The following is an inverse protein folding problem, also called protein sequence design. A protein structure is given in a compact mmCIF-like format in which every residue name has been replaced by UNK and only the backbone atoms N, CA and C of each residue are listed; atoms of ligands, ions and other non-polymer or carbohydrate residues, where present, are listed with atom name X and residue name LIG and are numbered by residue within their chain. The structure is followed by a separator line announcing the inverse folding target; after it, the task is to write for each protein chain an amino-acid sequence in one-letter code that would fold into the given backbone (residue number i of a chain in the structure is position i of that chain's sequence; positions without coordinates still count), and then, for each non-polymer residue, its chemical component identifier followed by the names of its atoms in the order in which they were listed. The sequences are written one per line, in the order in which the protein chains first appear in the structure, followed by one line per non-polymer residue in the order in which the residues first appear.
data_IF_155741244036
#
_entry.id   IF_155741244036
#
_cell.length_a   1.000
_cell.length_b   1.000
_cell.length_c   1.000
_cell.angle_alpha   90.00
_cell.angle_beta   90.00
_cell.angle_gamma   90.00
#
_symmetry.space_group_name_H-M   'P 1'
#
loop_
_entity.id
_entity.type
_entity.pdbx_description
1 polymer ?
#
# COMPACT_ATOMS: atom_id res chain seq x y z
N UNK A 1 -25.56 42.55 -9.02
CA UNK A 1 -24.56 41.49 -9.84
C UNK A 1 -23.52 41.36 -8.70
N UNK A 2 -23.22 39.73 -8.72
CA UNK A 2 -22.73 38.81 -7.71
C UNK A 2 -21.36 38.85 -7.78
N UNK A 3 -20.38 39.12 -6.61
CA UNK A 3 -18.95 40.11 -6.77
C UNK A 3 -17.92 38.53 -7.02
N UNK A 4 -17.89 38.56 -8.04
CA UNK A 4 -16.58 37.54 -9.33
C UNK A 4 -15.19 37.64 -8.66
N UNK A 5 -14.83 38.98 -7.54
CA UNK A 5 -13.99 38.85 -6.93
C UNK A 5 -13.69 37.80 -6.21
N UNK A 6 -14.09 36.84 -5.70
CA UNK A 6 -14.15 35.22 -5.13
C UNK A 6 -13.28 34.56 -6.18
N UNK A 7 -13.46 33.98 -7.42
CA UNK A 7 -12.88 33.26 -8.78
C UNK A 7 -11.44 33.85 -8.62
N UNK A 8 -11.34 35.17 -8.30
CA UNK A 8 -9.84 36.14 -8.69
C UNK A 8 -9.07 35.10 -7.43
N UNK A 9 -9.73 35.32 -6.24
CA UNK A 9 -9.25 34.30 -5.07
C UNK A 9 -8.30 33.16 -5.12
N UNK A 10 -9.73 32.09 -5.71
CA UNK A 10 -9.11 31.01 -5.79
C UNK A 10 -8.95 30.46 -6.64
N UNK A 11 -8.18 31.49 -8.30
CA UNK A 11 -7.62 31.34 -9.14
C UNK A 11 -5.78 31.85 -8.81
N UNK A 12 -6.07 32.52 -7.96
CA UNK A 12 -4.31 32.79 -7.46
C UNK A 12 -3.81 32.03 -6.21
N UNK A 13 -4.67 31.43 -5.53
CA UNK A 13 -4.32 30.73 -4.68
C UNK A 13 -4.28 29.00 -5.33
N UNK A 14 -3.98 28.79 -6.23
CA UNK A 14 -3.51 26.98 -6.80
C UNK A 14 -2.48 27.47 -7.52
N UNK A 15 -1.65 28.16 -7.60
CA UNK A 15 -0.47 28.23 -8.12
C UNK A 15 0.82 27.80 -7.15
N UNK A 16 0.75 26.65 -6.76
CA UNK A 16 1.78 25.95 -6.21
C UNK A 16 1.71 24.77 -5.53
N UNK A 17 0.38 24.02 -6.12
CA UNK A 17 0.05 22.64 -5.47
C UNK A 17 1.39 21.65 -5.83
N UNK A 18 1.85 21.24 -4.45
CA UNK A 18 2.78 19.83 -4.58
C UNK A 18 2.01 18.64 -4.32
N UNK A 19 2.23 17.72 -5.23
CA UNK A 19 1.89 16.14 -3.99
C UNK A 19 2.93 16.13 -3.21
N UNK A 20 2.54 15.24 -2.06
CA UNK A 20 3.01 14.18 -1.02
C UNK A 20 4.61 13.93 -1.79
N UNK A 21 5.59 14.06 -1.20
CA UNK A 21 6.82 13.15 -1.74
C UNK A 21 7.09 11.81 -0.53
N UNK A 22 7.19 10.66 -1.05
CA UNK A 22 8.15 9.86 0.25
C UNK A 22 9.21 9.89 0.05
N UNK A 23 9.95 9.75 1.03
CA UNK A 23 11.89 9.40 1.23
C UNK A 23 11.85 7.56 1.38
N UNK A 24 12.09 6.66 0.41
CA UNK A 24 11.32 5.38 0.39
C UNK A 24 13.09 4.47 -0.19
N UNK A 25 12.78 3.61 0.78
CA UNK A 25 14.24 2.78 0.13
C UNK A 25 14.51 2.64 -0.58
N UNK A 26 13.51 1.64 -1.90
CA UNK A 26 13.21 0.99 -2.87
C UNK A 26 11.78 1.38 -3.00
N UNK A 27 10.84 1.10 -4.18
CA UNK A 27 9.85 1.25 -5.37
C UNK A 27 9.17 1.04 -6.88
N UNK A 28 8.48 1.04 -7.10
CA UNK A 28 8.52 0.32 -8.63
C UNK A 28 6.99 0.91 -8.58
N UNK A 29 6.96 0.64 -10.26
CA UNK A 29 5.49 0.82 -11.15
C UNK A 29 5.80 -0.47 -12.02
N UNK A 30 4.20 -1.13 -11.97
CA UNK A 30 3.71 -2.13 -12.63
C UNK A 30 3.08 -1.74 -13.93
N UNK A 31 2.98 -1.85 -14.86
CA UNK A 31 1.72 -2.31 -15.99
C UNK A 31 1.48 -3.41 -16.38
N UNK A 32 0.11 -3.41 -16.38
CA UNK A 32 -0.43 -4.79 -17.43
C UNK A 32 -1.31 -4.18 -17.87
N UNK A 33 -1.53 -4.82 -19.51
CA UNK A 33 -3.21 -4.45 -20.40
C UNK A 33 -4.38 -4.16 -19.19
N UNK A 34 -4.43 -4.76 -18.01
CA UNK A 34 -5.52 -4.83 -17.25
C UNK A 34 -5.50 -3.33 -16.35
N UNK A 35 -4.65 -2.59 -15.67
CA UNK A 35 -4.36 -2.05 -14.48
C UNK A 35 -2.15 -1.52 -14.50
N UNK A 36 -2.13 -0.65 -13.89
CA UNK A 36 -0.80 -0.45 -12.88
C UNK A 36 -0.83 -0.13 -11.39
N UNK A 37 -0.12 -1.06 -10.63
CA UNK A 37 0.44 -1.08 -9.52
C UNK A 37 1.71 -0.38 -9.66
N UNK A 38 1.67 0.38 -8.34
CA UNK A 38 2.72 1.62 -7.77
C UNK A 38 3.11 0.82 -6.79
N UNK A 39 4.31 0.81 -6.19
CA UNK A 39 4.57 -0.15 -4.95
C UNK A 39 5.60 0.78 -4.03
N UNK A 40 5.79 0.93 -3.05
CA UNK A 40 6.40 1.59 -2.36
C UNK A 40 7.27 0.79 -1.23
N UNK A 41 8.68 0.96 -0.63
CA UNK A 41 9.26 -0.15 -0.07
C UNK A 41 10.05 0.38 1.24
N UNK A 42 10.17 0.46 2.51
CA UNK A 42 10.78 1.17 2.99
C UNK A 42 9.94 2.97 3.09
N UNK A 43 9.02 3.29 3.89
CA UNK A 43 8.88 4.17 3.93
C UNK A 43 9.56 3.96 5.60
N UNK A 44 10.27 5.50 5.95
CA UNK A 44 11.18 6.06 6.62
C UNK A 44 10.20 6.70 7.79
N UNK A 45 9.11 7.21 7.92
CA UNK A 45 7.99 7.44 8.66
C UNK A 45 6.99 6.79 8.58
N UNK A 46 6.45 5.63 9.20
CA UNK A 46 5.42 5.00 9.35
C UNK A 46 4.46 5.23 10.50
N UNK A 47 4.94 5.35 11.59
CA UNK A 47 4.48 5.67 13.05
C UNK A 47 2.90 6.24 13.52
N UNK A 48 2.00 4.67 13.59
CA UNK A 48 0.95 5.32 13.83
C UNK A 48 0.61 5.62 15.03
N UNK A 49 -0.03 6.68 14.88
CA UNK A 49 -0.66 6.98 17.06
C UNK A 49 -1.73 7.21 16.89
N UNK A 50 -2.38 6.08 17.43
CA UNK A 50 -4.18 5.80 17.75
C UNK A 50 -4.57 6.42 19.08
N UNK A 51 -6.05 7.00 19.19
CA UNK A 51 -6.51 6.94 20.06
C UNK A 51 -8.03 6.66 20.05
N UNK A 52 -8.63 6.75 21.10
CA UNK A 52 -10.25 6.33 21.08
C UNK A 52 -10.64 7.43 19.87
N UNK A 53 -10.80 8.48 19.78
CA UNK A 53 -11.16 9.92 18.94
C UNK A 53 -10.19 9.41 17.84
N UNK A 54 -8.81 8.91 16.92
CA UNK A 54 -8.45 9.10 15.80
C UNK A 54 -7.47 8.62 15.50
N UNK A 55 -7.01 8.49 14.85
CA UNK A 55 -5.46 7.79 14.44
C UNK A 55 -4.80 8.34 13.60
N UNK A 56 -3.71 8.95 13.90
CA UNK A 56 -2.96 10.17 13.28
C UNK A 56 -1.11 9.19 12.54
N UNK A 57 -1.35 8.78 11.59
CA UNK A 57 -0.04 8.34 10.60
C UNK A 57 1.21 9.30 10.33
N UNK A 58 2.20 9.11 10.78
CA UNK A 58 3.54 9.74 10.32
C UNK A 58 3.58 9.37 9.14
N UNK A 59 4.03 10.27 7.97
CA UNK A 59 4.83 9.67 6.69
C UNK A 59 3.78 10.47 5.61
N UNK A 60 3.46 9.58 4.64
CA UNK A 60 2.27 9.74 3.38
C UNK A 60 1.30 9.07 3.49
N UNK A 61 0.03 9.64 3.36
CA UNK A 61 -1.62 9.41 3.20
C UNK A 61 -1.25 8.62 2.34
N UNK A 62 -1.37 7.27 2.61
CA UNK A 62 -1.82 5.89 1.61
C UNK A 62 -3.39 6.16 1.79
N UNK A 63 -3.63 6.15 0.67
CA UNK A 63 -5.59 5.35 0.40
C UNK A 63 -5.92 4.58 0.97
N UNK A 64 -6.89 4.60 2.04
CA UNK A 64 -7.17 3.14 2.83
C UNK A 64 -8.30 2.65 1.61
N UNK A 65 -8.11 1.83 0.94
CA UNK A 65 -8.47 0.37 0.16
C UNK A 65 -9.08 -0.40 0.72
N UNK A 66 -10.19 0.09 1.25
CA UNK A 66 -11.75 -1.18 2.20
C UNK A 66 -11.97 -2.02 0.52
N UNK A 67 -11.47 -3.17 0.62
CA UNK A 67 -11.13 -4.04 -0.19
C UNK A 67 -13.01 -4.65 0.31
N UNK A 68 -14.44 -4.17 -0.34
CA UNK A 68 -15.76 -4.66 0.73
C UNK A 68 -16.02 -5.91 -0.01
N UNK A 69 -15.91 -6.32 -0.94
CA UNK A 69 -15.64 -7.45 -1.43
C UNK A 69 -14.63 -8.09 -2.07
N UNK A 70 -13.96 -9.15 -1.51
CA UNK A 70 -12.92 -10.38 -2.69
C UNK A 70 -14.48 -11.19 -2.84
N UNK A 71 -14.76 -11.37 -4.37
CA UNK A 71 -15.38 -12.56 -4.70
C UNK A 71 -14.13 -13.66 -4.71
N UNK A 72 -14.25 -13.99 -3.74
CA UNK A 72 -13.26 -15.77 -3.08
C UNK A 72 -14.24 -16.72 -3.61
N UNK A 73 -14.51 -16.95 -4.92
CA UNK A 73 -15.42 -18.27 -6.12
C UNK A 73 -13.58 -19.20 -6.06
N UNK A 74 -12.90 -19.57 -5.08
CA UNK A 74 -12.06 -20.36 -4.86
C UNK A 74 -11.31 -20.80 -3.41
N UNK A 75 -12.43 -20.94 -2.41
CA UNK A 75 -11.79 -21.38 -1.51
C UNK A 75 -11.31 -22.41 -1.20
N UNK A 76 -9.54 -22.22 -1.47
CA UNK A 76 -8.66 -23.20 -0.91
C UNK A 76 -7.91 -22.73 -0.35
N UNK A 77 -8.21 -22.90 1.50
CA UNK A 77 -7.40 -22.20 2.29
C UNK A 77 -5.91 -22.81 2.78
N UNK A 78 -5.21 -21.79 1.29
CA UNK A 78 -4.50 -22.06 1.84
C UNK A 78 -3.47 -20.99 2.68
N UNK A 79 -3.22 -21.76 3.65
CA UNK A 79 -2.34 -21.02 5.29
C UNK A 79 -1.33 -20.57 5.13
N UNK A 80 -0.49 -19.53 5.33
CA UNK A 80 1.46 -19.88 5.41
C UNK A 80 1.67 -18.72 6.08
N UNK A 81 2.68 -19.19 7.09
CA UNK A 81 3.43 -18.35 7.89
C UNK A 81 4.82 -18.75 7.54
N UNK A 82 5.05 -17.27 7.57
CA UNK A 82 6.57 -16.92 7.17
C UNK A 82 7.32 -16.06 8.59
N UNK A 83 8.58 -16.74 8.91
CA UNK A 83 9.71 -16.70 10.21
C UNK A 83 11.25 -16.83 9.76
N UNK A 84 11.66 -15.87 10.52
CA UNK A 84 11.42 -14.95 11.25
C UNK A 84 11.18 -13.36 10.01
N UNK A 85 10.27 -12.79 10.49
CA UNK A 85 10.42 -11.15 10.29
C UNK A 85 10.35 -10.22 10.55
N UNK A 86 11.68 -9.46 10.97
CA UNK A 86 12.48 -8.85 10.03
C UNK A 86 13.67 -10.37 9.68
N UNK A 87 14.04 -10.36 8.73
CA UNK A 87 14.82 -12.14 8.46
C UNK A 87 16.19 -11.01 8.10
N UNK A 88 17.53 -11.74 7.92
CA UNK A 88 19.01 -11.13 7.79
C UNK A 88 19.34 -12.55 6.67
N UNK A 89 19.20 -13.32 6.56
CA UNK A 89 19.80 -14.25 5.02
C UNK A 89 18.73 -15.42 4.77
N UNK A 90 17.83 -15.96 5.79
CA UNK A 90 17.33 -17.53 5.63
C UNK A 90 15.69 -17.31 6.10
N UNK A 91 14.53 -17.65 4.89
CA UNK A 91 13.18 -17.25 5.22
C UNK A 91 12.96 -18.71 5.60
N UNK A 92 11.51 -19.34 7.21
CA UNK A 92 11.25 -20.18 6.87
C UNK A 92 10.06 -19.80 6.22
N UNK A 93 9.08 -20.73 5.43
CA UNK A 93 7.96 -20.46 5.19
C UNK A 93 7.43 -21.82 5.06
N UNK A 94 6.17 -22.13 6.23
CA UNK A 94 5.37 -23.65 6.75
C UNK A 94 3.68 -22.66 6.03
N UNK A 95 3.81 -24.16 5.86
CA UNK A 95 2.17 -24.07 4.45
C UNK A 95 1.46 -24.80 5.47
N UNK A 96 0.45 -24.75 5.74
CA UNK A 96 -0.93 -25.16 6.49
C UNK A 96 -1.89 -25.35 5.62
N UNK A 97 -1.61 -26.11 4.78
CA UNK A 97 -2.59 -27.11 3.83
C UNK A 97 -1.95 -28.49 3.50
N UNK A 98 -3.21 -29.57 3.12
CA UNK A 98 -2.99 -30.84 2.77
C UNK A 98 -3.34 -31.36 1.72
N UNK A 99 -2.82 -30.43 0.62
CA UNK A 99 -1.90 -31.87 -1.04
C UNK A 99 -1.34 -30.62 -1.76
N UNK A 100 -0.09 -30.54 -1.71
CA UNK A 100 0.81 -29.55 -2.12
C UNK A 100 1.60 -30.72 -3.44
N UNK A 101 0.54 -30.36 -4.24
CA UNK A 101 1.39 -30.65 -5.67
C UNK A 101 1.75 -29.64 -6.88
N UNK A 102 3.26 -29.89 -6.92
CA UNK A 102 3.56 -28.76 -7.73
C UNK A 102 4.19 -27.40 -6.74
N UNK A 103 5.20 -27.14 -5.96
CA UNK A 103 5.62 -25.86 -5.29
C UNK A 103 6.69 -25.80 -6.34
N UNK A 104 7.02 -24.56 -6.58
CA UNK A 104 8.87 -23.91 -7.42
C UNK A 104 8.74 -23.27 -6.22
N UNK A 105 9.34 -22.58 -5.62
CA UNK A 105 10.52 -22.01 -5.23
C UNK A 105 11.24 -21.19 -6.50
N UNK A 106 10.70 -19.47 -6.78
CA UNK A 106 11.35 -19.15 -8.13
C UNK A 106 12.57 -18.45 -6.71
N UNK A 107 13.81 -18.87 -7.06
CA UNK A 107 14.59 -18.57 -6.38
C UNK A 107 15.58 -17.53 -7.62
N UNK A 108 15.96 -16.40 -8.13
CA UNK A 108 16.71 -16.18 -9.10
C UNK A 108 18.16 -16.83 -8.80
#
# INVERSE_FOLDING_TARGET
MKPTWQLLYILCGVHGLCAQNAVLTSGGKTSSGSGSVTYSVGQIAYNSFGNVNGSISQGVLQPSVTVTAVDDSHNQEISCVVFPNPTQASVNLRIENRNLENISLLSD
#
